data_IF_826273231697
#
_entry.id   IF_826273231697
#
_cell.length_a   1.000
_cell.length_b   1.000
_cell.length_c   1.000
_cell.angle_alpha   90.00
_cell.angle_beta   90.00
_cell.angle_gamma   90.00
#
_symmetry.space_group_name_H-M   'P 1'
#
loop_
_entity.id
_entity.type
_entity.pdbx_description
1 polymer ?
#
# COMPACT_ATOMS: atom_id res chain seq x y z
N UNK A 1 4.27 -27.99 -33.18
CA UNK A 1 4.04 -28.21 -35.07
C UNK A 1 3.31 -29.83 -34.82
N UNK A 2 2.70 -30.31 -35.11
CA UNK A 2 2.01 -31.44 -34.75
C UNK A 2 1.59 -32.39 -36.44
N UNK A 3 2.80 -33.54 -36.54
CA UNK A 3 2.66 -34.26 -38.11
C UNK A 3 1.42 -35.44 -38.27
N UNK A 4 0.63 -35.23 -39.27
CA UNK A 4 -0.55 -35.73 -40.05
C UNK A 4 0.23 -36.40 -41.37
N UNK A 5 -0.29 -37.88 -41.23
CA UNK A 5 0.24 -38.42 -42.36
C UNK A 5 -1.47 -39.14 -43.00
N UNK A 6 -1.67 -38.09 -44.39
CA UNK A 6 -2.85 -39.07 -45.04
C UNK A 6 -2.58 -40.26 -45.90
N UNK A 7 -3.72 -40.98 -46.01
CA UNK A 7 -3.25 -42.06 -46.37
C UNK A 7 -4.46 -42.49 -47.56
N UNK A 8 -4.11 -42.61 -49.28
CA UNK A 8 -5.02 -42.68 -49.75
C UNK A 8 -4.71 -44.20 -50.47
N UNK A 9 -5.97 -45.04 -50.51
CA UNK A 9 -6.35 -46.80 -50.90
C UNK A 9 -6.98 -46.71 -52.06
N UNK A 10 -6.90 -47.02 -52.99
CA UNK A 10 -7.74 -47.29 -53.91
C UNK A 10 -8.49 -48.53 -53.98
N UNK A 11 -9.91 -48.85 -54.97
CA UNK A 11 -10.61 -49.68 -55.29
C UNK A 11 -9.67 -51.36 -54.60
N UNK A 12 -8.73 -51.34 -55.09
CA UNK A 12 -8.04 -52.63 -55.20
C UNK A 12 -6.94 -52.96 -54.02
N UNK A 13 -7.41 -52.55 -53.12
CA UNK A 13 -6.17 -51.75 -52.14
C UNK A 13 -5.19 -51.68 -52.16
N UNK A 14 -4.57 -51.14 -53.33
CA UNK A 14 -2.79 -50.43 -53.21
C UNK A 14 -3.42 -48.92 -52.61
N UNK A 15 -2.52 -48.56 -51.80
CA UNK A 15 -2.14 -47.41 -50.49
C UNK A 15 -0.98 -46.22 -51.16
N UNK A 16 -1.34 -45.52 -50.69
CA UNK A 16 0.03 -44.47 -51.02
C UNK A 16 -0.23 -43.27 -49.80
N UNK A 17 0.75 -42.68 -48.84
CA UNK A 17 0.98 -41.70 -48.01
C UNK A 17 1.62 -40.46 -48.22
N UNK A 18 0.86 -39.70 -47.76
CA UNK A 18 1.67 -38.51 -47.44
C UNK A 18 1.64 -37.64 -45.97
N UNK A 19 3.01 -37.36 -45.60
CA UNK A 19 2.71 -36.40 -44.60
C UNK A 19 2.38 -34.98 -44.59
N UNK A 20 1.69 -34.11 -43.60
CA UNK A 20 1.99 -32.73 -43.65
C UNK A 20 1.99 -32.63 -42.29
N UNK A 21 2.29 -31.10 -42.05
CA UNK A 21 2.65 -30.49 -40.25
C UNK A 21 1.39 -29.61 -40.08
N UNK A 22 0.82 -29.84 -38.90
CA UNK A 22 -0.33 -28.54 -38.48
C UNK A 22 0.66 -28.00 -37.58
N UNK A 23 0.40 -26.89 -37.60
CA UNK A 23 0.57 -26.13 -36.33
C UNK A 23 -0.30 -25.15 -35.53
N UNK A 24 -0.33 -25.45 -34.70
CA UNK A 24 -1.95 -24.89 -33.71
C UNK A 24 -0.89 -23.89 -32.85
N UNK A 25 -1.64 -22.78 -33.15
CA UNK A 25 -1.26 -21.44 -32.48
C UNK A 25 -2.39 -20.78 -31.44
N UNK A 26 -2.20 -20.86 -30.24
CA UNK A 26 -3.18 -19.49 -29.69
C UNK A 26 -2.19 -17.94 -29.11
N UNK A 27 -3.44 -17.53 -30.17
CA UNK A 27 -3.72 -15.92 -30.60
C UNK A 27 -4.72 -15.14 -29.48
N UNK A 28 -5.08 -15.91 -28.39
CA UNK A 28 -6.19 -16.01 -27.53
C UNK A 28 -5.72 -15.21 -26.46
N UNK A 29 -6.21 -13.39 -26.12
CA UNK A 29 -5.53 -13.37 -24.85
C UNK A 29 -6.50 -13.44 -23.54
N UNK A 30 -5.77 -13.98 -22.78
CA UNK A 30 -6.28 -14.13 -21.59
C UNK A 30 -7.27 -12.75 -21.45
N UNK A 31 -8.85 -13.50 -20.16
CA UNK A 31 -9.53 -12.61 -19.62
C UNK A 31 -8.88 -12.23 -18.50
N UNK A 32 -8.39 -10.89 -18.32
CA UNK A 32 -7.80 -9.75 -17.19
C UNK A 32 -9.12 -9.36 -16.01
N UNK A 33 -9.11 -9.74 -14.71
CA UNK A 33 -10.31 -9.22 -13.81
C UNK A 33 -9.43 -9.13 -12.78
N UNK A 34 -9.63 -7.88 -12.32
CA UNK A 34 -8.86 -6.99 -11.24
C UNK A 34 -10.15 -6.63 -9.88
N UNK A 35 -9.39 -6.85 -8.66
CA UNK A 35 -9.95 -5.87 -7.58
C UNK A 35 -9.80 -4.60 -7.09
N UNK A 36 -9.96 -4.11 -6.16
CA UNK A 36 -9.34 -2.94 -5.15
C UNK A 36 -8.96 -3.20 -3.88
N UNK A 37 -8.05 -3.14 -3.31
CA UNK A 37 -7.28 -3.14 -2.12
C UNK A 37 -6.90 -2.30 -1.10
N UNK A 38 -6.97 -2.78 0.00
CA UNK A 38 -6.63 -1.68 0.96
C UNK A 38 -5.28 -2.33 1.72
N UNK A 39 -4.02 -1.42 1.90
CA UNK A 39 -3.23 -2.25 2.73
C UNK A 39 -2.39 -1.08 3.45
N UNK A 40 -1.86 -1.30 4.69
CA UNK A 40 -1.53 -0.60 5.51
C UNK A 40 -0.03 -0.13 5.83
N UNK A 41 0.35 0.79 5.77
CA UNK A 41 2.04 1.16 5.90
C UNK A 41 2.26 0.31 7.44
N UNK A 42 3.66 0.10 6.85
CA UNK A 42 4.47 -0.71 8.50
C UNK A 42 5.26 0.61 9.14
N UNK A 43 5.24 0.51 10.39
CA UNK A 43 6.28 1.25 11.23
C UNK A 43 7.35 2.28 10.26
N UNK A 44 7.59 2.12 9.19
CA UNK A 44 8.54 2.65 8.63
C UNK A 44 8.24 3.58 7.55
N UNK A 45 6.82 3.57 7.36
CA UNK A 45 6.23 4.38 6.74
C UNK A 45 5.88 3.81 5.24
N UNK A 46 6.11 2.10 4.57
CA UNK A 46 6.35 1.76 3.89
C UNK A 46 5.12 0.95 3.78
N UNK A 47 4.69 0.19 2.57
CA UNK A 47 4.03 -1.02 2.01
C UNK A 47 4.19 -1.41 0.44
N UNK A 48 4.66 -3.02 0.58
CA UNK A 48 4.59 -3.86 -0.65
C UNK A 48 3.17 -4.57 -1.07
N UNK A 49 3.33 -4.38 -1.80
CA UNK A 49 1.89 -5.50 -2.55
C UNK A 49 3.04 -6.68 -3.66
N UNK A 50 2.25 -8.08 -3.88
CA UNK A 50 2.71 -8.46 -4.65
C UNK A 50 1.99 -8.33 -6.06
N UNK A 51 2.88 -9.07 -7.35
CA UNK A 51 2.58 -8.93 -8.28
C UNK A 51 0.82 -9.06 -8.94
N UNK A 52 0.81 -9.96 -8.02
CA UNK A 52 -1.39 -10.55 -8.78
C UNK A 52 -2.17 -10.23 -7.28
N UNK A 53 -1.78 -9.34 -6.57
CA UNK A 53 -2.63 -8.83 -5.37
C UNK A 53 -3.65 -8.06 -5.97
N UNK A 54 -3.88 -7.49 -6.96
CA UNK A 54 -5.18 -7.21 -7.40
C UNK A 54 -5.82 -8.03 -8.46
N UNK A 55 -5.59 -9.12 -8.52
CA UNK A 55 -5.99 -10.04 -9.46
C UNK A 55 -7.09 -10.55 -8.50
N UNK A 56 -7.83 -10.98 -9.35
CA UNK A 56 -9.01 -11.59 -9.11
C UNK A 56 -9.86 -12.45 -10.06
N UNK A 57 -9.35 -13.32 -10.20
CA UNK A 57 -9.85 -14.46 -11.17
C UNK A 57 -10.04 -14.31 -12.49
N UNK A 58 -8.46 -13.88 -13.07
CA UNK A 58 -8.07 -13.63 -14.09
C UNK A 58 -8.06 -15.20 -15.05
N UNK A 59 -8.40 -15.31 -16.12
CA UNK A 59 -8.43 -16.51 -16.88
C UNK A 59 -8.04 -16.55 -18.66
N UNK A 60 -7.64 -17.79 -18.33
CA UNK A 60 -7.40 -18.18 -20.16
C UNK A 60 -7.77 -19.33 -20.03
N UNK A 61 -7.95 -19.99 -21.64
CA UNK A 61 -8.36 -21.93 -22.16
C UNK A 61 -7.52 -22.06 -21.88
N UNK A 62 -5.89 -21.75 -22.67
CA UNK A 62 -4.84 -22.37 -22.55
C UNK A 62 -3.89 -22.44 -21.00
N UNK A 63 -4.15 -21.64 -20.46
CA UNK A 63 -3.65 -21.45 -18.81
C UNK A 63 -1.98 -20.99 -19.07
N UNK A 64 -1.48 -20.60 -17.92
CA UNK A 64 -0.08 -20.51 -17.77
C UNK A 64 0.15 -18.99 -17.85
N UNK A 65 -0.79 -18.27 -17.02
CA UNK A 65 -1.01 -17.16 -16.36
C UNK A 65 0.22 -16.77 -15.65
N UNK A 66 0.83 -15.51 -16.39
CA UNK A 66 1.74 -14.53 -15.57
C UNK A 66 1.23 -13.20 -15.45
N UNK A 67 1.38 -12.49 -13.96
CA UNK A 67 0.97 -11.37 -13.79
C UNK A 67 1.90 -10.01 -13.83
N UNK A 68 1.61 -9.34 -13.75
CA UNK A 68 2.76 -8.19 -13.43
C UNK A 68 1.68 -6.68 -13.30
N UNK A 69 1.93 -5.97 -12.26
CA UNK A 69 1.77 -5.03 -11.47
C UNK A 69 2.65 -3.66 -11.20
N UNK A 70 1.81 -2.76 -12.28
CA UNK A 70 2.94 -1.89 -12.35
C UNK A 70 3.45 -1.08 -11.38
N UNK A 71 2.70 -0.93 -10.15
CA UNK A 71 2.92 -0.62 -8.86
C UNK A 71 2.89 -1.62 -8.09
N UNK A 72 4.32 -1.61 -6.87
CA UNK A 72 4.29 -2.86 -5.99
C UNK A 72 4.76 -2.27 -4.87
N UNK A 73 5.56 -0.85 -4.70
CA UNK A 73 5.80 -0.30 -3.54
C UNK A 73 5.56 1.03 -3.16
N UNK A 74 4.90 1.47 -1.69
CA UNK A 74 4.25 2.54 -1.56
C UNK A 74 4.92 3.29 -0.59
N UNK A 75 4.83 4.23 -0.22
CA UNK A 75 5.67 5.29 1.10
C UNK A 75 4.16 6.03 1.43
N UNK A 76 4.64 6.65 2.75
CA UNK A 76 3.70 8.08 3.04
C UNK A 76 3.49 9.10 2.16
N UNK A 77 4.15 8.95 1.17
CA UNK A 77 3.39 10.21 0.43
C UNK A 77 2.51 9.45 -0.85
N UNK A 78 2.16 7.80 -0.83
CA UNK A 78 1.24 7.15 -1.35
C UNK A 78 0.14 7.19 -0.34
N UNK A 79 -0.39 7.59 0.54
CA UNK A 79 -1.42 7.15 1.50
C UNK A 79 -2.56 7.98 0.91
N UNK A 80 -3.97 7.02 0.47
CA UNK A 80 -4.86 7.77 -0.23
C UNK A 80 -5.04 6.63 -1.22
N UNK A 81 -5.67 6.62 -2.33
CA UNK A 81 -6.05 5.76 -2.99
C UNK A 81 -5.36 5.98 -4.63
N UNK A 82 -4.68 4.85 -5.05
CA UNK A 82 -3.51 4.90 -5.67
C UNK A 82 -4.07 3.97 -7.18
N UNK A 83 -4.02 4.77 -8.82
CA UNK A 83 -4.07 3.73 -9.47
C UNK A 83 -3.30 2.81 -10.04
N UNK A 84 -3.49 1.56 -9.98
CA UNK A 84 -3.25 0.45 -10.29
C UNK A 84 -3.26 -0.45 -11.43
N UNK A 85 -1.60 -0.67 -12.39
CA UNK A 85 -2.85 -1.56 -13.55
C UNK A 85 -2.14 -3.12 -13.50
N UNK A 86 -3.30 -4.15 -13.58
CA UNK A 86 -2.70 -5.28 -13.62
C UNK A 86 -2.21 -5.96 -15.04
N UNK A 87 -1.15 -6.29 -15.48
CA UNK A 87 -1.21 -6.67 -16.63
C UNK A 87 -1.45 -8.32 -16.77
N UNK A 88 -2.00 -8.71 -17.56
CA UNK A 88 -1.95 -10.70 -16.87
C UNK A 88 -1.33 -11.03 -18.49
N UNK A 89 -0.17 -12.25 -18.22
CA UNK A 89 0.49 -12.75 -20.01
C UNK A 89 0.12 -14.59 -19.98
N UNK A 90 -0.19 -14.82 -21.06
CA UNK A 90 -0.78 -16.49 -21.13
C UNK A 90 0.92 -16.97 -21.32
N UNK A 91 0.46 -18.30 -21.18
CA UNK A 91 1.69 -18.89 -21.73
C UNK A 91 2.11 -19.11 -23.12
N UNK A 92 1.81 -18.49 -23.84
CA UNK A 92 1.66 -17.91 -25.30
C UNK A 92 2.10 -16.33 -25.97
N UNK A 93 2.54 -15.47 -25.03
CA UNK A 93 2.49 -14.54 -24.68
C UNK A 93 1.79 -13.15 -25.40
N UNK A 94 0.94 -14.05 -25.31
CA UNK A 94 -0.96 -13.27 -25.69
C UNK A 94 -0.77 -12.12 -24.08
N UNK A 95 -1.44 -11.45 -24.09
CA UNK A 95 -2.01 -10.07 -22.85
C UNK A 95 -3.02 -9.37 -23.34
N UNK A 96 -3.37 -8.92 -21.50
CA UNK A 96 -4.52 -8.03 -21.14
C UNK A 96 -4.58 -7.52 -20.16
N UNK A 97 -5.06 -6.51 -20.10
CA UNK A 97 -4.85 -5.66 -18.74
C UNK A 97 -6.16 -5.21 -18.31
N UNK A 98 -6.05 -4.82 -16.23
CA UNK A 98 -6.96 -4.30 -15.95
C UNK A 98 -6.82 -3.26 -14.85
N UNK A 99 -7.41 -2.33 -14.64
CA UNK A 99 -7.20 -1.25 -13.65
C UNK A 99 -8.13 -1.32 -12.19
N UNK A 100 -7.35 -1.47 -11.18
CA UNK A 100 -7.62 -1.08 -9.95
C UNK A 100 -7.52 -0.09 -9.09
N UNK A 101 -7.69 0.10 -7.88
CA UNK A 101 -7.37 0.79 -6.82
C UNK A 101 -6.74 0.44 -5.69
N UNK A 102 -5.16 0.67 -5.60
CA UNK A 102 -4.86 0.56 -4.03
C UNK A 102 -5.46 1.31 -2.84
N UNK A 103 -5.63 1.42 -2.03
CA UNK A 103 -5.90 2.02 -0.71
C UNK A 103 -4.89 2.10 0.09
N UNK A 104 -3.55 3.20 0.24
CA UNK A 104 -3.02 3.46 1.13
C UNK A 104 -3.46 3.56 2.70
N UNK A 105 -3.33 3.52 3.33
CA UNK A 105 -3.89 3.88 5.25
C UNK A 105 -2.53 3.97 6.23
N UNK A 106 -2.14 4.79 6.74
CA UNK A 106 -1.29 4.97 7.62
C UNK A 106 -2.45 4.92 9.47
N UNK A 107 -1.92 4.18 9.49
CA UNK A 107 -3.02 3.55 11.05
C UNK A 107 -2.06 3.82 12.29
N UNK A 108 -0.88 4.15 11.88
CA UNK A 108 0.50 4.16 13.11
C UNK A 108 0.18 5.48 14.05
N UNK A 109 0.15 5.26 15.11
CA UNK A 109 0.10 6.11 16.04
C UNK A 109 1.44 6.52 15.89
N UNK A 110 1.57 8.46 16.06
CA UNK A 110 3.04 8.76 16.74
C UNK A 110 3.81 8.43 17.57
N UNK A 111 5.28 8.58 17.92
CA UNK A 111 6.15 8.48 19.46
C UNK A 111 5.70 9.88 19.88
N UNK A 112 5.10 9.72 21.12
CA UNK A 112 5.32 10.75 21.85
C UNK A 112 6.58 10.64 22.96
N UNK A 113 7.06 12.01 23.12
CA UNK A 113 8.53 11.99 23.59
C UNK A 113 8.20 13.64 24.66
N UNK A 114 8.28 13.03 25.70
CA UNK A 114 7.81 14.64 26.90
C UNK A 114 9.41 15.43 27.80
N UNK A 115 9.34 15.98 28.21
CA UNK A 115 10.34 16.74 29.13
C UNK A 115 10.19 17.72 30.24
N UNK A 116 10.64 17.76 31.29
CA UNK A 116 9.97 18.38 31.77
C UNK A 116 10.39 20.12 31.99
N UNK A 117 9.68 20.66 32.06
CA UNK A 117 10.03 22.42 32.21
C UNK A 117 9.93 23.31 33.38
N UNK A 118 10.89 24.39 33.22
CA UNK A 118 10.74 25.15 34.43
C UNK A 118 10.14 26.48 33.88
N UNK A 119 9.07 27.21 34.20
CA UNK A 119 8.69 28.49 33.82
C UNK A 119 8.16 29.34 35.15
N UNK A 120 9.05 31.00 34.88
CA UNK A 120 8.83 31.66 35.38
C UNK A 120 7.36 32.60 35.60
N UNK A 121 6.83 32.72 36.80
CA UNK A 121 5.66 33.80 36.85
C UNK A 121 6.04 34.84 36.51
N UNK A 122 5.16 35.71 35.56
CA UNK A 122 5.49 37.35 35.20
C UNK A 122 4.90 38.26 36.51
N UNK A 123 5.14 39.26 36.57
CA UNK A 123 4.94 40.54 38.01
C UNK A 123 3.12 40.44 37.65
N UNK A 124 2.04 39.76 37.37
CA UNK A 124 1.36 39.42 37.55
C UNK A 124 1.02 38.73 38.45
N UNK A 125 1.49 37.33 38.10
CA UNK A 125 1.47 35.79 38.70
C UNK A 125 1.18 35.34 38.00
N UNK A 126 1.59 35.29 36.71
CA UNK A 126 0.97 34.54 35.60
C UNK A 126 2.18 33.80 34.36
N UNK A 127 2.19 32.82 34.41
CA UNK A 127 2.43 31.88 33.47
C UNK A 127 1.86 31.20 32.18
N UNK A 128 2.11 31.44 31.04
CA UNK A 128 1.50 30.74 29.45
C UNK A 128 2.61 29.75 28.96
N UNK A 129 2.52 28.33 28.21
CA UNK A 129 3.73 27.99 27.73
C UNK A 129 3.01 27.79 26.69
N UNK A 130 3.57 27.32 25.12
CA UNK A 130 3.45 27.21 24.09
C UNK A 130 2.32 25.61 24.08
N UNK A 131 1.63 24.94 23.08
CA UNK A 131 1.13 23.61 23.08
C UNK A 131 2.27 22.79 22.99
N UNK A 132 3.29 22.59 22.42
CA UNK A 132 4.77 21.96 21.76
C UNK A 132 5.71 22.15 23.16
N UNK A 133 5.80 22.94 23.93
CA UNK A 133 6.43 23.48 25.41
C UNK A 133 7.04 21.84 26.06
N UNK A 134 6.44 21.31 26.24
CA UNK A 134 6.73 19.68 26.79
C UNK A 134 7.20 18.84 26.19
N UNK A 135 7.31 19.00 24.40
CA UNK A 135 7.93 18.25 23.89
C UNK A 135 9.31 17.83 23.66
N UNK A 136 9.84 16.96 23.37
CA UNK A 136 10.72 16.28 23.44
C UNK A 136 11.28 15.39 22.34
N UNK A 137 11.32 15.66 20.97
CA UNK A 137 11.62 15.22 19.77
C UNK A 137 10.68 14.09 19.60
N UNK A 138 9.28 14.41 19.59
CA UNK A 138 8.12 13.06 19.68
C UNK A 138 8.40 13.10 18.03
N UNK A 139 7.79 11.65 17.65
CA UNK A 139 8.08 11.31 16.28
C UNK A 139 7.46 10.46 15.35
N UNK A 140 7.27 10.76 13.95
CA UNK A 140 6.08 9.82 13.30
C UNK A 140 7.02 9.54 11.64
N UNK A 141 6.82 8.43 11.45
CA UNK A 141 7.65 7.76 9.99
C UNK A 141 7.27 8.46 9.20
N UNK A 142 5.70 9.21 8.43
CA UNK A 142 5.25 9.91 7.94
C UNK A 142 4.78 11.39 7.93
N UNK A 143 5.06 11.85 9.59
CA UNK A 143 5.51 13.07 9.84
C UNK A 143 3.70 13.87 9.99
N UNK A 144 4.00 15.52 9.57
CA UNK A 144 2.87 15.92 9.93
C UNK A 144 2.68 16.52 11.18
N UNK A 145 3.31 16.22 12.41
CA UNK A 145 2.49 16.22 13.56
C UNK A 145 2.43 17.44 14.14
N UNK A 146 1.03 17.41 14.99
CA UNK A 146 0.63 18.41 15.96
C UNK A 146 0.42 17.82 17.53
N UNK A 147 0.43 19.15 17.99
CA UNK A 147 0.74 19.31 19.96
C UNK A 147 -0.45 19.95 20.25
N UNK A 148 -0.89 19.61 21.29
CA UNK A 148 -2.33 19.80 22.13
C UNK A 148 -1.67 19.56 23.50
N UNK A 149 -1.48 20.82 24.25
CA UNK A 149 -1.03 20.69 25.97
C UNK A 149 -2.49 20.76 26.69
N UNK A 150 -2.76 19.81 27.47
CA UNK A 150 -3.90 19.89 27.95
C UNK A 150 -4.10 21.34 29.12
N UNK A 151 -2.68 22.10 29.42
CA UNK A 151 -2.94 22.95 30.31
C UNK A 151 -1.83 23.79 29.90
N UNK A 152 -2.10 25.04 29.23
CA UNK A 152 -1.24 26.15 28.56
C UNK A 152 -0.97 27.08 29.76
N UNK A 153 -1.77 27.76 30.59
CA UNK A 153 -2.00 28.84 31.65
C UNK A 153 -1.52 28.36 32.89
N UNK A 154 -1.05 29.45 33.85
CA UNK A 154 -0.80 29.01 35.23
C UNK A 154 -0.65 30.13 35.94
N UNK A 155 -0.72 30.21 37.45
CA UNK A 155 -1.31 31.13 38.40
C UNK A 155 -0.09 31.01 39.44
N UNK A 156 -0.10 32.11 40.44
CA UNK A 156 0.09 32.12 41.47
C UNK A 156 -0.61 30.44 42.50
N UNK A 157 -1.39 29.62 42.19
CA UNK A 157 -1.86 28.65 42.72
C UNK A 157 -1.44 27.49 42.39
N UNK A 158 -0.45 27.62 40.76
CA UNK A 158 0.12 26.53 40.39
C UNK A 158 1.55 26.09 40.55
N UNK A 159 1.83 27.30 41.83
CA UNK A 159 3.31 27.38 42.41
C UNK A 159 4.14 25.70 42.90
N UNK A 160 4.97 25.61 42.08
CA UNK A 160 4.94 23.89 42.60
C UNK A 160 5.19 23.03 41.28
N UNK A 161 5.10 21.94 41.37
CA UNK A 161 4.93 21.23 40.78
C UNK A 161 3.81 20.70 39.64
N UNK A 162 3.31 20.82 38.43
CA UNK A 162 2.24 20.28 38.00
C UNK A 162 2.55 19.37 36.39
N UNK A 163 1.65 18.48 36.64
CA UNK A 163 1.86 17.46 35.50
C UNK A 163 0.93 17.70 34.49
N UNK A 164 1.92 18.17 33.50
CA UNK A 164 0.94 18.13 31.55
C UNK A 164 1.07 16.97 30.66
N UNK A 165 -0.37 17.12 30.40
CA UNK A 165 -0.21 16.03 29.20
C UNK A 165 -0.08 17.04 27.77
N UNK A 166 1.01 16.18 27.08
CA UNK A 166 0.94 17.00 25.61
C UNK A 166 0.25 15.05 24.55
N UNK A 167 -0.34 15.91 24.15
CA UNK A 167 -1.13 14.69 22.79
C UNK A 167 -0.64 15.06 21.64
N UNK A 168 0.24 14.19 21.09
CA UNK A 168 0.72 14.28 19.60
C UNK A 168 -0.01 13.59 18.56
N UNK A 169 -0.38 14.47 17.71
CA UNK A 169 -1.52 14.19 16.48
C UNK A 169 -0.77 14.20 14.87
N UNK A 170 -1.06 13.27 14.20
CA UNK A 170 0.56 12.58 12.98
C UNK A 170 -1.14 13.44 11.51
N UNK A 171 -0.96 13.47 10.50
CA UNK A 171 -1.22 14.41 9.52
C UNK A 171 -2.50 13.15 9.33
N UNK A 172 -2.40 11.91 9.75
CA UNK A 172 -3.93 11.11 8.89
C UNK A 172 -4.45 11.09 10.55
N UNK A 173 -4.64 11.88 11.38
CA UNK A 173 -5.08 11.64 12.53
C UNK A 173 -4.77 10.58 14.02
N UNK A 174 -3.93 9.95 13.67
CA UNK A 174 -3.24 8.67 14.69
C UNK A 174 -2.91 9.56 15.86
N UNK A 175 -3.08 9.38 17.17
CA UNK A 175 -2.33 10.08 18.39
C UNK A 175 -1.72 9.13 19.19
N UNK A 176 -0.69 9.93 20.28
CA UNK A 176 -0.56 9.56 21.28
C UNK A 176 -0.03 10.37 22.25
N UNK A 177 0.25 9.95 23.68
CA UNK A 177 0.14 11.15 24.66
C UNK A 177 1.52 10.66 25.16
N UNK A 178 2.37 11.56 25.91
CA UNK A 178 2.98 11.99 27.43
C UNK A 178 2.61 12.66 28.37
N UNK A 179 3.31 12.61 29.31
CA UNK A 179 3.08 13.15 30.65
C UNK A 179 4.48 13.47 31.02
N UNK A 180 4.12 15.10 31.68
CA UNK A 180 5.13 15.08 32.70
C UNK A 180 5.48 15.46 33.86
#
# INVERSE_FOLDING_TARGET
ANSVVLTVTDAHGNSSTCGATVTIEDNTAPVAACQNITVQLDASGNATIAEDAVNNGSSDACGGLTFDTNITSFTCLSVGANSVVLTVTDGHSNSSTCGATVTIEDNTAPVAACQNITVQLDGSGNATIVEDAVNNGSSDACGGLTFDTDITTFTCLNVGVNSVVLTVTDAHGNSSTCGT
#
